data_IF_815340942337
#
_entry.id   IF_815340942337
#
_cell.length_a   1.000
_cell.length_b   1.000
_cell.length_c   1.000
_cell.angle_alpha   90.00
_cell.angle_beta   90.00
_cell.angle_gamma   90.00
#
_symmetry.space_group_name_H-M   'P 1'
#
loop_
_entity.id
_entity.type
_entity.pdbx_description
1 polymer ?
#
# COMPACT_ATOMS: atom_id res chain seq x y z
N UNK A 1 2.75 -7.39 -6.08
CA UNK A 1 2.11 -6.38 -5.80
C UNK A 1 0.20 -6.29 -5.85
N UNK A 2 -0.34 -6.33 -5.06
CA UNK A 2 -1.64 -5.95 -5.63
C UNK A 2 -2.76 -4.91 -5.28
N UNK A 3 -3.18 -4.23 -5.96
CA UNK A 3 -3.44 -2.87 -6.10
C UNK A 3 -5.07 -2.78 -6.59
N UNK A 4 -5.93 -3.60 -7.00
CA UNK A 4 -7.13 -3.20 -7.37
C UNK A 4 -8.04 -3.91 -6.70
N UNK A 5 -7.99 -4.78 -6.01
CA UNK A 5 -8.86 -4.80 -4.37
C UNK A 5 -8.85 -4.19 -3.24
N UNK A 6 -10.09 -3.15 -3.04
CA UNK A 6 -10.04 -2.16 -2.79
C UNK A 6 -11.71 -2.26 -1.81
N UNK A 7 -12.36 -3.67 -1.55
CA UNK A 7 -13.07 -4.04 -1.09
C UNK A 7 -12.86 -5.13 -0.87
N UNK A 8 -13.52 -5.57 1.07
CA UNK A 8 -13.12 -6.80 1.31
C UNK A 8 -13.73 -8.39 0.73
N UNK A 9 -14.49 -7.80 -0.22
CA UNK A 9 -15.20 -9.14 -1.22
C UNK A 9 -14.78 -9.26 -2.35
N UNK A 10 -13.67 -8.49 -3.13
CA UNK A 10 -12.86 -8.31 -4.15
C UNK A 10 -11.37 -8.95 -3.56
N UNK A 11 -11.02 -10.25 -4.33
CA UNK A 11 -10.12 -10.82 -4.18
C UNK A 11 -9.35 -11.04 -5.88
N UNK A 12 -8.13 -10.21 -5.92
CA UNK A 12 -7.43 -10.86 -6.84
C UNK A 12 -6.29 -11.64 -7.06
N UNK A 13 -5.78 -11.83 -5.48
CA UNK A 13 -4.70 -12.57 -5.13
C UNK A 13 -5.49 -13.90 -4.22
N UNK A 14 -4.48 -15.11 -4.51
CA UNK A 14 -5.03 -16.17 -3.51
C UNK A 14 -4.26 -15.74 -2.32
N UNK A 15 -5.20 -16.85 -1.23
CA UNK A 15 -4.54 -16.69 -0.08
C UNK A 15 -3.18 -17.27 0.32
N UNK A 16 -3.15 -19.00 -0.74
CA UNK A 16 -1.50 -19.17 -0.66
C UNK A 16 -0.33 -18.59 -1.16
N UNK A 17 -0.56 -17.82 -1.64
CA UNK A 17 0.52 -16.45 -2.46
C UNK A 17 1.14 -15.69 -1.50
N UNK A 18 -0.30 -14.67 -0.63
CA UNK A 18 0.00 -14.49 0.66
C UNK A 18 0.66 -14.91 1.71
N UNK A 19 0.26 -15.88 1.67
CA UNK A 19 1.08 -16.78 2.93
C UNK A 19 2.26 -17.55 2.70
N UNK A 20 2.36 -17.89 1.36
CA UNK A 20 4.17 -17.72 0.63
C UNK A 20 4.53 -16.78 0.43
N UNK A 21 4.43 -15.55 1.41
CA UNK A 21 5.25 -13.93 0.99
C UNK A 21 5.82 -14.41 2.87
N UNK A 22 6.93 -13.87 2.40
CA UNK A 22 7.82 -14.13 3.69
C UNK A 22 7.74 -12.79 4.32
N UNK A 23 7.10 -11.71 3.39
CA UNK A 23 6.53 -10.67 4.11
C UNK A 23 5.45 -9.84 3.32
N UNK A 24 4.59 -9.32 4.03
CA UNK A 24 3.30 -8.20 3.58
C UNK A 24 3.39 -7.45 4.06
N UNK A 25 3.67 -6.27 2.74
CA UNK A 25 4.02 -4.81 3.07
C UNK A 25 2.55 -4.21 2.56
N UNK A 26 2.10 -3.05 3.26
CA UNK A 26 0.89 -2.20 3.53
C UNK A 26 1.10 -0.69 3.17
N UNK A 27 0.35 -0.30 2.23
CA UNK A 27 0.13 1.64 2.52
C UNK A 27 -0.03 1.71 3.97
N UNK A 28 -0.91 1.40 4.73
CA UNK A 28 -1.08 1.86 6.14
C UNK A 28 -2.10 0.22 6.61
N UNK A 29 -1.64 -0.09 8.21
CA UNK A 29 -2.46 -0.89 8.34
C UNK A 29 -3.76 -0.98 8.56
N UNK A 30 -4.26 0.39 8.61
CA UNK A 30 -5.84 0.67 9.00
C UNK A 30 -6.68 0.14 7.56
N UNK A 31 -6.10 1.30 6.55
CA UNK A 31 -6.91 1.09 5.23
C UNK A 31 -6.89 -0.34 4.79
N UNK A 32 -5.89 -1.53 4.93
CA UNK A 32 -5.57 -2.57 4.59
C UNK A 32 -6.70 -3.31 5.38
N UNK A 33 -6.41 -3.55 6.68
CA UNK A 33 -7.92 -4.39 7.42
C UNK A 33 -8.73 -4.00 7.42
N UNK A 34 -9.69 -2.52 6.70
CA UNK A 34 -10.66 -2.14 6.51
C UNK A 34 -11.21 -2.15 4.84
N UNK A 35 -10.10 -2.58 3.82
CA UNK A 35 -10.72 -2.58 3.03
C UNK A 35 -9.72 -3.46 1.58
N UNK A 36 -8.22 -4.10 2.20
CA UNK A 36 -7.62 -5.23 1.33
C UNK A 36 -8.50 -6.69 1.45
N UNK A 37 -9.58 -6.88 0.31
CA UNK A 37 -10.27 -8.07 -0.01
C UNK A 37 -8.84 -9.41 -0.05
N UNK A 38 -8.13 -9.14 -0.62
CA UNK A 38 -6.60 -9.87 -0.70
C UNK A 38 -6.10 -10.33 0.81
N UNK A 39 -6.56 -9.54 1.94
CA UNK A 39 -5.58 -10.26 3.09
C UNK A 39 -6.75 -10.90 4.25
N UNK A 40 -8.18 -10.35 3.28
CA UNK A 40 -8.96 -10.82 4.52
C UNK A 40 -9.41 -12.08 4.60
N UNK A 41 -9.58 -12.84 3.85
CA UNK A 41 -9.34 -14.56 3.63
C UNK A 41 -8.37 -14.96 4.19
N UNK A 42 -6.80 -14.74 4.34
CA UNK A 42 -5.83 -15.18 5.20
C UNK A 42 -5.77 -14.82 6.64
N UNK A 43 -6.04 -13.59 6.69
CA UNK A 43 -6.35 -13.11 8.32
C UNK A 43 -7.19 -13.78 8.55
N UNK A 44 -8.90 -13.86 8.45
CA UNK A 44 -9.63 -14.80 9.11
C UNK A 44 -9.46 -16.49 9.14
N UNK A 45 -8.57 -16.76 8.24
CA UNK A 45 -8.04 -18.17 7.94
C UNK A 45 -6.79 -18.82 9.15
N UNK A 46 -6.58 -17.32 9.76
CA UNK A 46 -5.14 -17.63 10.85
C UNK A 46 -3.92 -17.76 9.98
N UNK A 47 -3.54 -17.43 8.55
CA UNK A 47 -2.47 -17.49 7.39
C UNK A 47 -1.48 -17.09 7.59
N UNK A 48 -2.24 -15.69 8.09
CA UNK A 48 -1.38 -14.38 8.67
C UNK A 48 -1.71 -13.78 9.79
N UNK A 49 -1.25 -13.05 10.68
CA UNK A 49 -1.65 -11.82 11.46
C UNK A 49 -1.51 -10.70 11.29
N UNK A 50 -2.74 -9.91 11.68
CA UNK A 50 -2.63 -8.30 11.80
C UNK A 50 -1.35 -7.76 12.21
N UNK A 51 -0.46 -8.60 12.92
CA UNK A 51 1.14 -8.14 13.23
C UNK A 51 2.16 -8.19 12.55
N UNK A 52 1.85 -9.20 11.58
CA UNK A 52 2.64 -9.15 10.05
C UNK A 52 2.56 -8.43 9.10
N UNK A 53 1.35 -7.50 9.21
CA UNK A 53 1.45 -6.41 8.08
C UNK A 53 2.71 -4.91 8.36
N UNK A 54 3.26 -4.79 7.45
CA UNK A 54 4.24 -4.30 7.94
C UNK A 54 4.49 -2.39 6.89
N UNK A 55 4.20 -1.42 7.50
CA UNK A 55 4.04 -0.36 6.36
C UNK A 55 5.11 0.17 5.55
N UNK A 56 4.77 0.48 4.45
CA UNK A 56 5.89 0.49 3.07
C UNK A 56 6.10 1.86 3.48
N UNK A 57 5.77 2.76 4.32
CA UNK A 57 7.00 4.07 4.78
C UNK A 57 7.70 3.65 6.14
N UNK A 58 7.30 2.37 6.81
CA UNK A 58 8.68 2.17 7.63
C UNK A 58 10.17 1.91 6.82
N UNK A 59 10.25 0.93 5.54
CA UNK A 59 10.78 0.53 4.32
C UNK A 59 11.59 2.29 4.01
N UNK A 60 10.55 2.63 3.52
CA UNK A 60 11.13 3.79 2.78
C UNK A 60 11.79 4.97 3.84
N UNK A 61 11.58 5.25 5.09
CA UNK A 61 12.26 5.73 6.32
C UNK A 61 13.68 5.29 6.80
N UNK A 62 14.09 4.14 6.44
CA UNK A 62 15.37 2.95 6.69
C UNK A 62 14.77 2.55 8.28
N UNK A 63 13.10 2.42 8.78
CA UNK A 63 13.19 1.87 9.94
C UNK A 63 12.79 0.44 9.95
N UNK A 64 12.85 -0.07 9.02
CA UNK A 64 12.67 -1.23 8.35
C UNK A 64 13.80 -1.49 7.34
N UNK A 65 14.44 -2.88 6.86
CA UNK A 65 15.05 -3.48 6.04
C UNK A 65 14.57 -3.52 5.06
N UNK A 66 13.46 -3.96 4.75
CA UNK A 66 12.45 -4.06 3.63
C UNK A 66 12.81 -5.63 3.27
N UNK A 67 13.14 -6.24 2.34
CA UNK A 67 13.40 -7.57 1.56
C UNK A 67 14.86 -7.86 1.96
N UNK A 68 15.32 -9.26 2.63
CA UNK A 68 16.49 -9.46 3.45
C UNK A 68 17.05 -10.42 2.25
N UNK A 69 16.56 -11.00 1.78
CA UNK A 69 17.22 -12.02 0.97
C UNK A 69 16.42 -12.11 -0.64
N UNK A 70 17.24 -12.33 -1.32
CA UNK A 70 17.03 -13.10 -2.98
C UNK A 70 15.91 -14.21 -3.23
N UNK A 71 15.67 -14.90 -2.39
CA UNK A 71 14.88 -16.47 -2.46
C UNK A 71 13.46 -15.74 -1.38
N UNK A 72 13.18 -14.46 -0.80
CA UNK A 72 12.34 -13.75 -0.16
C UNK A 72 11.40 -13.63 -1.05
N UNK A 73 9.88 -14.06 -1.14
CA UNK A 73 9.02 -13.81 -1.77
C UNK A 73 8.14 -12.46 -0.88
N UNK A 74 8.32 -11.37 -1.59
CA UNK A 74 7.60 -9.99 -0.81
C UNK A 74 6.50 -9.71 -1.26
N UNK A 75 4.93 -9.32 -0.59
CA UNK A 75 3.59 -8.76 -1.82
C UNK A 75 3.34 -7.74 -0.77
N UNK A 76 3.20 -6.44 -1.90
CA UNK A 76 3.22 -5.40 -1.38
C UNK A 76 1.50 -5.33 -1.55
N UNK A 77 0.45 -4.87 -0.45
CA UNK A 77 -0.83 -4.63 -0.80
C UNK A 77 -0.93 -2.98 -1.10
N UNK A 78 -1.87 -2.44 -1.69
CA UNK A 78 -2.26 -1.28 -2.09
C UNK A 78 -3.88 -1.16 -1.45
N UNK A 79 -4.19 -0.01 -1.34
CA UNK A 79 -5.76 0.45 -1.11
C UNK A 79 -5.47 1.93 -1.62
N UNK A 80 -4.72 2.73 -1.74
CA UNK A 80 -4.65 4.08 -1.76
C UNK A 80 -4.65 4.48 -0.53
N UNK A 81 -4.11 5.90 0.24
CA UNK A 81 -3.96 6.56 1.16
C UNK A 81 -3.83 7.98 0.88
N UNK A 82 -4.27 9.11 1.08
CA UNK A 82 -4.83 10.26 0.54
C UNK A 82 -3.37 10.97 0.84
N UNK A 83 -2.66 10.82 1.81
CA UNK A 83 -1.08 11.21 1.82
C UNK A 83 -0.22 11.14 0.44
N UNK A 84 -0.43 10.10 -0.08
CA UNK A 84 -0.29 9.71 -1.71
C UNK A 84 -0.82 10.91 -2.49
N UNK A 85 -2.01 11.45 -2.50
CA UNK A 85 -2.45 12.27 -3.31
C UNK A 85 -2.02 13.63 -2.92
N UNK A 86 -2.17 13.78 -1.90
CA UNK A 86 -1.96 15.57 -1.24
C UNK A 86 0.07 15.62 -1.29
N UNK A 87 0.72 14.40 -1.49
CA UNK A 87 2.06 15.04 -2.01
C UNK A 87 2.43 14.86 -3.32
N UNK A 88 1.46 14.02 -4.25
CA UNK A 88 1.34 14.32 -5.62
C UNK A 88 0.98 15.68 -5.99
N UNK A 89 -0.01 15.96 -5.91
CA UNK A 89 -0.79 17.59 -5.69
C UNK A 89 0.00 18.44 -5.75
N UNK A 90 0.81 18.56 -4.26
CA UNK A 90 1.62 19.52 -4.12
C UNK A 90 2.75 19.82 -4.80
N UNK A 91 3.20 18.51 -5.23
CA UNK A 91 4.00 18.27 -6.17
C UNK A 91 3.83 19.11 -7.62
N UNK A 92 2.86 18.61 -8.16
CA UNK A 92 2.54 19.04 -9.69
C UNK A 92 2.08 20.74 -9.24
N UNK A 93 1.56 21.25 -8.36
CA UNK A 93 1.62 22.11 -7.83
C UNK A 93 2.86 23.43 -7.55
N UNK A 94 3.54 23.10 -7.11
CA UNK A 94 4.77 23.63 -7.21
C UNK A 94 5.52 23.62 -8.42
N UNK A 95 5.53 22.77 -9.30
CA UNK A 95 6.17 22.56 -10.44
C UNK A 95 5.29 23.56 -11.58
N UNK A 96 4.19 23.58 -11.61
CA UNK A 96 3.30 24.31 -12.54
C UNK A 96 3.54 25.60 -11.80
N UNK A 97 3.45 26.06 -10.92
CA UNK A 97 3.54 27.77 -10.06
C UNK A 97 5.49 27.82 -11.20
N UNK A 98 6.36 27.20 -10.98
CA UNK A 98 7.66 27.36 -11.55
C UNK A 98 7.38 27.29 -12.84
N UNK A 99 7.27 27.05 -13.81
CA UNK A 99 6.69 26.99 -15.03
C UNK A 99 6.01 27.86 -15.56
N UNK A 100 5.13 28.68 -14.70
CA UNK A 100 4.36 29.66 -15.18
C UNK A 100 2.94 28.59 -16.16
N UNK A 101 2.54 27.73 -15.61
CA UNK A 101 2.14 27.14 -16.20
C UNK A 101 0.26 26.76 -15.43
N UNK A 102 -0.86 26.99 -15.72
CA UNK A 102 -2.49 26.99 -15.12
C UNK A 102 -2.98 28.26 -15.01
N UNK A 103 -4.03 28.11 -14.43
CA UNK A 103 -4.79 29.76 -13.91
C UNK A 103 -5.64 29.70 -13.13
N UNK A 104 -5.37 30.92 -11.95
CA UNK A 104 -6.08 31.34 -10.64
C UNK A 104 -7.42 31.79 -11.08
N UNK A 105 -8.14 31.38 -10.18
CA UNK A 105 -10.00 31.01 -10.15
C UNK A 105 -9.84 31.77 -8.65
N UNK A 106 -10.92 32.77 -8.75
CA UNK A 106 -11.61 33.10 -7.89
C UNK A 106 -13.01 32.13 -6.97
N UNK A 107 -12.92 32.02 -5.58
CA UNK A 107 -13.86 31.03 -5.33
C UNK A 107 -14.68 31.51 -3.88
#
# INVERSE_FOLDING_TARGET
>A
NGIGSYRLDMVEVDAETVRRAGRVFVDTRDSALAEAGDLAGPLRDGLIAEADLIEVGLVASGRHPGRVSTDEVTFFKSCGVAVQDVSAGGAVLRRARALGLGTEVEV
#
